data_IF_814652936460
#
_entry.id   IF_814652936460
#
_cell.length_a   1.000
_cell.length_b   1.000
_cell.length_c   1.000
_cell.angle_alpha   90.00
_cell.angle_beta   90.00
_cell.angle_gamma   90.00
#
_symmetry.space_group_name_H-M   'P 1'
#
loop_
_entity.id
_entity.type
_entity.pdbx_description
1 polymer ?
#
# COMPACT_ATOMS: atom_id res chain seq x y z
N UNK A 1 22.71 -41.41 32.11
CA UNK A 1 21.59 -42.27 32.14
C UNK A 1 20.84 -41.04 30.48
N UNK A 2 20.24 -41.67 29.72
CA UNK A 2 19.85 -41.09 28.24
C UNK A 2 18.48 -41.01 28.81
N UNK A 3 17.51 -39.84 28.62
CA UNK A 3 16.31 -40.16 28.39
C UNK A 3 15.76 -38.47 28.98
N UNK A 4 15.27 -38.06 27.95
CA UNK A 4 14.39 -37.98 27.00
C UNK A 4 13.70 -36.62 26.46
N UNK A 5 14.32 -36.12 25.00
CA UNK A 5 13.09 -35.98 23.90
C UNK A 5 12.42 -34.89 24.48
N UNK A 6 12.88 -33.68 24.20
CA UNK A 6 11.85 -32.30 23.67
C UNK A 6 11.07 -31.69 24.76
N UNK A 7 10.75 -31.11 24.92
CA UNK A 7 9.91 -29.32 25.04
C UNK A 7 10.94 -27.99 24.75
N UNK A 8 11.46 -27.89 23.49
CA UNK A 8 12.05 -26.80 22.54
C UNK A 8 10.46 -26.21 21.83
N UNK A 9 10.03 -25.37 22.38
CA UNK A 9 8.77 -24.73 22.37
C UNK A 9 8.40 -23.81 22.98
N UNK A 10 7.71 -22.77 22.82
CA UNK A 10 7.15 -21.66 23.49
C UNK A 10 8.21 -20.85 24.65
N UNK A 11 8.75 -19.69 24.29
CA UNK A 11 8.29 -18.38 24.14
C UNK A 11 8.94 -17.26 23.34
N UNK A 12 9.70 -17.86 22.39
CA UNK A 12 9.40 -16.45 21.61
C UNK A 12 9.18 -16.00 20.17
N UNK A 13 7.84 -15.82 20.33
CA UNK A 13 6.96 -15.28 19.72
C UNK A 13 6.17 -14.01 20.55
N UNK A 14 6.90 -12.98 20.70
CA UNK A 14 6.73 -11.30 20.57
C UNK A 14 7.38 -10.11 19.91
N UNK A 15 7.97 -10.52 18.86
CA UNK A 15 8.52 -9.50 17.90
C UNK A 15 8.26 -9.73 16.49
N UNK A 16 6.60 -10.38 16.57
CA UNK A 16 5.62 -9.95 15.08
C UNK A 16 5.16 -8.47 15.41
N UNK A 17 4.96 -7.78 15.79
CA UNK A 17 4.28 -6.37 15.54
C UNK A 17 5.24 -4.85 15.04
N UNK A 18 6.44 -5.26 14.38
CA UNK A 18 6.79 -4.13 13.92
C UNK A 18 7.04 -4.41 12.64
N UNK A 19 6.42 -4.88 11.98
CA UNK A 19 6.02 -5.00 9.82
C UNK A 19 5.25 -3.88 9.61
N UNK A 20 4.82 -2.93 10.54
CA UNK A 20 4.95 -1.75 9.11
C UNK A 20 5.69 -0.14 9.83
N UNK A 21 7.08 -0.71 9.48
CA UNK A 21 8.12 0.09 9.08
C UNK A 21 7.91 0.08 7.44
N UNK A 22 7.25 0.02 6.79
CA UNK A 22 7.78 0.76 5.23
C UNK A 22 8.97 1.29 5.16
N UNK A 23 9.44 0.60 5.14
CA UNK A 23 11.21 0.43 4.19
C UNK A 23 12.10 2.11 4.31
N UNK A 24 12.93 2.09 5.77
CA UNK A 24 13.49 3.26 5.63
C UNK A 24 14.71 3.67 4.36
N UNK A 25 14.49 3.35 3.37
CA UNK A 25 14.71 3.91 2.19
C UNK A 25 13.75 4.46 1.20
N UNK A 26 13.11 5.46 1.33
CA UNK A 26 11.77 6.22 0.50
C UNK A 26 12.00 5.92 -0.81
N UNK A 27 11.58 4.73 -1.48
CA UNK A 27 11.40 4.39 -2.78
C UNK A 27 10.61 5.76 -3.37
N UNK A 28 11.36 6.12 -4.21
CA UNK A 28 11.48 7.12 -5.65
C UNK A 28 9.19 6.82 -5.66
N UNK A 29 8.42 7.26 -5.34
CA UNK A 29 7.50 6.65 -4.82
C UNK A 29 7.13 6.95 -6.34
N UNK A 30 6.39 5.82 -7.41
CA UNK A 30 6.04 5.85 -8.43
C UNK A 30 4.45 5.41 -8.68
N UNK A 31 4.09 6.14 -9.68
CA UNK A 31 3.05 6.14 -9.89
C UNK A 31 2.60 4.45 -9.76
N UNK A 32 1.14 4.78 -9.43
CA UNK A 32 0.39 2.94 -9.08
C UNK A 32 -0.94 3.44 -9.59
N UNK A 33 -1.36 2.09 -10.02
CA UNK A 33 -3.17 2.10 -10.20
C UNK A 33 -3.67 1.97 -8.97
N UNK A 34 -4.54 2.19 -8.84
CA UNK A 34 -5.91 2.16 -7.37
C UNK A 34 -6.53 1.00 -7.05
N UNK A 35 -6.03 0.06 -8.16
CA UNK A 35 -6.45 -1.57 -7.86
C UNK A 35 -8.12 -1.80 -8.80
N UNK A 36 -8.48 -2.79 -7.94
CA UNK A 36 -9.83 -3.02 -8.83
C UNK A 36 -10.90 -3.01 -7.70
N UNK A 37 -12.31 -2.96 -8.11
CA UNK A 37 -12.83 -2.62 -7.23
C UNK A 37 -14.35 -1.15 -8.07
N UNK A 38 -15.44 -0.98 -7.04
CA UNK A 38 -15.85 0.30 -7.23
C UNK A 38 -15.49 1.25 -6.46
N UNK A 39 -15.07 2.85 -7.14
CA UNK A 39 -15.00 3.45 -6.99
C UNK A 39 -16.09 4.06 -5.90
N UNK A 40 -16.25 4.17 -4.84
CA UNK A 40 -16.94 4.74 -3.62
C UNK A 40 -16.12 6.04 -3.32
N UNK A 41 -17.04 6.68 -2.74
CA UNK A 41 -16.62 8.08 -2.74
C UNK A 41 -15.74 8.19 -1.10
N UNK A 42 -15.69 7.14 -0.16
CA UNK A 42 -14.71 7.25 0.75
C UNK A 42 -13.98 6.25 0.69
N UNK A 43 -13.51 5.88 -0.07
CA UNK A 43 -12.53 4.69 -0.70
C UNK A 43 -11.79 5.90 -2.10
N UNK A 44 -12.37 6.13 -2.67
CA UNK A 44 -11.34 6.99 -3.36
C UNK A 44 -10.46 8.76 -2.89
N UNK A 45 -11.92 9.08 -1.87
CA UNK A 45 -10.92 10.05 -0.71
C UNK A 45 -9.61 9.79 -0.15
N UNK A 46 -9.89 8.47 0.55
CA UNK A 46 -8.93 7.69 0.84
C UNK A 46 -7.55 7.94 0.72
N UNK A 47 -7.84 6.96 -0.75
CA UNK A 47 -6.31 7.39 -1.78
C UNK A 47 -6.22 7.98 -2.60
N UNK A 48 -6.94 8.94 -2.98
CA UNK A 48 -6.14 10.52 -3.18
C UNK A 48 -5.67 10.66 -1.94
N UNK A 49 -6.13 11.25 -0.88
CA UNK A 49 -5.53 11.43 0.18
C UNK A 49 -3.89 11.04 0.35
N UNK A 50 -3.62 9.40 0.03
CA UNK A 50 -2.87 8.65 0.49
C UNK A 50 -1.88 9.39 -0.77
N UNK A 51 -2.49 9.52 -1.94
CA UNK A 51 -1.71 9.59 -3.39
C UNK A 51 -1.19 10.78 -3.21
N UNK A 52 -2.01 12.03 -2.69
CA UNK A 52 -1.24 13.37 -2.64
C UNK A 52 0.01 13.65 -1.46
N UNK A 53 -0.14 12.88 -0.27
CA UNK A 53 0.53 12.15 0.71
C UNK A 53 1.96 11.82 0.00
N UNK A 54 1.37 11.06 -1.10
CA UNK A 54 3.00 10.36 -1.70
C UNK A 54 3.61 11.30 -2.84
N UNK A 55 3.30 12.70 -2.86
CA UNK A 55 3.51 13.96 -3.73
C UNK A 55 2.99 13.34 -5.27
N UNK A 56 1.66 12.92 -5.12
CA UNK A 56 0.93 12.53 -6.40
C UNK A 56 -0.36 13.11 -6.45
N UNK A 57 -1.01 13.26 -7.81
CA UNK A 57 -2.45 13.17 -7.99
C UNK A 57 -3.24 12.06 -8.72
N UNK A 58 -4.74 11.86 -8.20
CA UNK A 58 -4.98 10.95 -8.75
C UNK A 58 -5.59 11.13 -10.30
N UNK A 59 -5.22 10.23 -11.78
CA UNK A 59 -5.48 10.94 -12.88
C UNK A 59 -7.00 9.68 -13.18
N UNK A 60 -7.54 9.95 -14.33
CA UNK A 60 -8.32 8.88 -15.03
C UNK A 60 -7.29 8.51 -16.16
N UNK A 61 -7.49 7.23 -15.99
CA UNK A 61 -6.33 6.59 -16.92
C UNK A 61 -6.76 6.44 -18.47
N UNK A 62 -7.88 6.69 -18.49
CA UNK A 62 -8.77 6.50 -19.75
C UNK A 62 -9.90 7.32 -19.94
N UNK A 63 -9.92 8.76 -20.68
CA UNK A 63 -10.86 9.65 -20.98
C UNK A 63 -12.55 8.68 -21.02
N UNK A 64 -13.39 9.17 -20.76
CA UNK A 64 -14.57 8.59 -20.68
C UNK A 64 -15.08 6.86 -20.26
N UNK A 65 -13.75 6.54 -19.51
CA UNK A 65 -13.83 5.51 -18.34
C UNK A 65 -15.34 5.39 -17.63
N UNK A 66 -15.20 4.17 -16.97
CA UNK A 66 -16.42 4.02 -15.63
C UNK A 66 -15.82 4.89 -14.60
N UNK A 67 -16.24 6.03 -14.30
CA UNK A 67 -15.62 6.51 -13.37
C UNK A 67 -16.47 6.13 -11.97
N UNK A 68 -16.95 5.05 -11.46
CA UNK A 68 -17.21 3.70 -10.74
C UNK A 68 -16.61 2.91 -10.22
N UNK A 69 -15.32 2.77 -11.47
CA UNK A 69 -14.43 1.92 -11.06
C UNK A 69 -12.84 2.44 -10.83
N UNK A 70 -12.43 2.24 -9.82
CA UNK A 70 -11.05 1.73 -9.16
C UNK A 70 -9.78 1.92 -10.62
N UNK A 71 -9.71 0.37 -10.93
CA UNK A 71 -9.14 0.52 -12.19
C UNK A 71 -8.68 1.44 -13.03
N UNK A 72 -10.25 2.43 -13.34
CA UNK A 72 -10.19 3.80 -14.45
C UNK A 72 -9.20 4.61 -13.76
N UNK A 73 -8.26 4.33 -12.33
CA UNK A 73 -7.68 5.74 -11.73
C UNK A 73 -6.57 5.36 -11.77
N UNK A 74 -5.88 6.29 -11.55
CA UNK A 74 -3.88 6.08 -11.09
C UNK A 74 -3.71 7.55 -10.62
N UNK A 75 -2.68 6.85 -9.39
CA UNK A 75 -2.01 7.77 -8.73
C UNK A 75 -0.48 7.87 -10.10
N UNK A 76 -0.55 9.09 -10.29
CA UNK A 76 -0.02 9.69 -11.03
C UNK A 76 1.48 10.29 -10.05
N UNK A 77 2.60 10.04 -9.36
CA UNK A 77 4.07 10.77 -9.07
C UNK A 77 4.72 11.27 -9.98
N UNK A 78 4.99 12.34 -10.16
CA UNK A 78 5.93 13.31 -10.91
C UNK A 78 7.53 12.81 -10.20
N UNK A 79 8.32 12.00 -11.02
CA UNK A 79 9.44 11.93 -10.72
C UNK A 79 9.96 13.12 -11.06
N UNK A 80 10.39 13.92 -10.11
CA UNK A 80 11.27 14.74 -9.73
C UNK A 80 10.60 16.00 -8.86
N UNK A 81 9.76 16.10 -7.95
CA UNK A 81 9.48 17.00 -6.85
C UNK A 81 10.98 17.79 -6.71
N UNK A 82 10.99 18.87 -6.99
CA UNK A 82 12.39 19.86 -6.41
C UNK A 82 11.75 20.51 -5.32
#
# INVERSE_FOLDING_TARGET
MIGGRTCLAALAVTLALAGCATDGAAPSKTSYSLGRGTAGYDQLRRDSEKCTADGGKIEAKQDGGDPTQLSNYTCVIPRGGK
#
